data_IF_944096321019
#
_entry.id   IF_944096321019
#
_cell.length_a   1.000
_cell.length_b   1.000
_cell.length_c   1.000
_cell.angle_alpha   90.00
_cell.angle_beta   90.00
_cell.angle_gamma   90.00
#
_symmetry.space_group_name_H-M   'P 1'
#
loop_
_entity.id
_entity.type
_entity.pdbx_description
1 polymer ?
#
# COMPACT_ATOMS: atom_id res chain seq x y z
N UNK A 1 -26.42 45.87 23.09
CA UNK A 1 -27.44 44.81 23.42
C UNK A 1 -28.95 45.57 23.30
N UNK A 2 -30.02 45.80 22.31
CA UNK A 2 -30.87 46.29 22.68
C UNK A 2 -32.25 45.69 23.14
N UNK A 3 -33.16 45.56 24.35
CA UNK A 3 -33.59 44.91 24.88
C UNK A 3 -35.18 45.05 24.49
N UNK A 4 -35.60 44.24 23.84
CA UNK A 4 -37.17 44.26 23.53
C UNK A 4 -37.89 44.58 24.90
N UNK A 5 -38.42 45.62 25.05
CA UNK A 5 -39.41 45.77 26.28
C UNK A 5 -40.76 45.26 26.27
N UNK A 6 -41.28 44.28 25.06
CA UNK A 6 -42.25 44.10 25.44
C UNK A 6 -42.66 42.19 24.83
N UNK A 7 -41.52 41.43 24.88
CA UNK A 7 -40.76 40.52 25.31
C UNK A 7 -41.10 39.80 26.70
N UNK A 8 -41.76 38.59 26.87
CA UNK A 8 -41.57 38.08 28.01
C UNK A 8 -40.17 37.46 28.28
N UNK A 9 -39.49 36.95 27.87
CA UNK A 9 -38.55 36.03 28.33
C UNK A 9 -36.71 37.08 27.72
N UNK A 10 -37.37 38.38 28.03
CA UNK A 10 -35.93 39.03 28.19
C UNK A 10 -35.08 39.19 26.63
N UNK A 11 -35.99 38.86 25.57
CA UNK A 11 -35.24 38.73 24.75
C UNK A 11 -34.67 39.80 23.74
N UNK A 12 -33.59 40.20 22.86
CA UNK A 12 -33.21 41.05 22.63
C UNK A 12 -31.87 40.94 21.90
N UNK A 13 -31.80 42.12 20.73
CA UNK A 13 -30.97 41.68 19.18
C UNK A 13 -29.71 42.25 20.16
N UNK A 14 -27.97 41.63 19.66
CA UNK A 14 -26.92 42.37 19.16
C UNK A 14 -27.19 43.61 18.34
N UNK A 15 -26.81 44.91 18.56
CA UNK A 15 -26.93 46.03 17.68
C UNK A 15 -25.29 45.89 16.62
N UNK A 16 -24.36 45.14 17.10
CA UNK A 16 -23.16 45.12 16.41
C UNK A 16 -22.98 43.60 16.26
N UNK A 17 -22.79 43.30 14.95
CA UNK A 17 -22.69 41.87 14.86
C UNK A 17 -21.20 41.39 14.63
N UNK A 18 -20.63 42.77 14.04
CA UNK A 18 -19.21 42.74 13.88
C UNK A 18 -18.24 42.24 14.95
N UNK A 19 -18.90 43.16 15.83
CA UNK A 19 -18.09 43.64 17.25
C UNK A 19 -18.09 42.43 18.36
N UNK A 20 -19.27 41.63 17.88
CA UNK A 20 -20.01 40.15 18.31
C UNK A 20 -18.95 39.52 17.96
N UNK A 21 -18.43 39.04 16.64
CA UNK A 21 -17.94 38.31 15.96
C UNK A 21 -16.57 38.51 16.73
N UNK A 22 -15.97 39.45 16.28
CA UNK A 22 -14.59 40.13 16.54
C UNK A 22 -14.41 39.76 18.03
N UNK A 23 -15.03 40.10 19.04
CA UNK A 23 -14.86 39.64 20.80
C UNK A 23 -14.63 37.86 20.56
N UNK A 24 -15.78 37.13 20.02
CA UNK A 24 -15.73 35.92 19.46
C UNK A 24 -14.16 35.09 19.27
N UNK A 25 -13.67 36.13 18.44
CA UNK A 25 -12.08 35.60 17.61
C UNK A 25 -11.01 35.81 18.75
N UNK A 26 -11.60 37.04 19.25
CA UNK A 26 -10.45 37.36 20.26
C UNK A 26 -10.08 36.98 21.43
N UNK A 27 -11.36 35.87 21.53
CA UNK A 27 -11.67 34.95 22.92
C UNK A 27 -10.61 33.55 22.43
N UNK A 28 -11.34 33.11 21.00
CA UNK A 28 -10.89 32.01 20.71
C UNK A 28 -9.05 31.97 20.24
N UNK A 29 -8.85 33.38 20.24
CA UNK A 29 -6.93 33.60 20.28
C UNK A 29 -6.56 33.42 21.41
N UNK A 30 -6.77 34.01 22.17
CA UNK A 30 -6.75 33.63 23.87
C UNK A 30 -6.73 32.33 24.01
N UNK A 31 -7.84 31.49 23.80
CA UNK A 31 -7.45 29.97 24.60
C UNK A 31 -6.72 29.28 23.29
N UNK A 32 -6.66 29.86 22.19
CA UNK A 32 -5.56 29.27 21.14
C UNK A 32 -3.76 29.02 21.79
N UNK A 33 -3.62 30.25 22.43
CA UNK A 33 -2.59 30.73 22.69
C UNK A 33 -2.40 30.26 23.66
N UNK A 34 -2.95 30.00 24.63
CA UNK A 34 -3.05 28.64 26.00
C UNK A 34 -2.76 27.60 25.66
N UNK A 35 -3.25 27.03 24.48
CA UNK A 35 -3.58 25.39 23.79
C UNK A 35 -1.81 25.46 23.56
N UNK A 36 -1.47 26.45 22.73
CA UNK A 36 0.44 26.73 21.99
C UNK A 36 1.01 26.29 23.08
N UNK A 37 0.76 26.69 24.50
CA UNK A 37 2.03 26.93 25.23
C UNK A 37 2.08 25.37 26.05
N UNK A 38 1.11 24.53 25.94
CA UNK A 38 1.15 23.29 26.25
C UNK A 38 2.21 22.50 25.32
N UNK A 39 2.48 23.06 24.44
CA UNK A 39 3.46 22.25 23.48
C UNK A 39 3.25 21.84 22.08
N UNK A 40 1.84 21.98 21.87
CA UNK A 40 1.70 21.66 20.13
C UNK A 40 2.64 22.68 18.94
N UNK A 41 2.77 21.54 17.94
CA UNK A 41 3.69 22.55 16.78
C UNK A 41 2.54 23.45 16.08
N UNK A 42 1.96 23.39 16.16
CA UNK A 42 0.83 24.40 15.43
C UNK A 42 -0.93 24.55 16.19
N UNK A 43 -1.48 25.54 16.59
CA UNK A 43 -3.26 25.44 16.89
C UNK A 43 -3.58 26.41 15.82
N UNK A 44 -4.47 26.15 15.79
CA UNK A 44 -5.65 26.36 14.39
C UNK A 44 -6.64 26.53 15.14
N UNK A 45 -7.38 27.99 15.26
CA UNK A 45 -8.53 28.33 15.86
C UNK A 45 -9.49 29.29 14.90
N UNK A 46 -11.09 28.80 15.10
CA UNK A 46 -11.98 29.22 14.07
C UNK A 46 -13.51 29.10 14.69
N UNK A 47 -14.54 29.87 14.65
CA UNK A 47 -15.69 29.42 15.34
C UNK A 47 -16.60 28.35 14.40
N UNK A 48 -16.04 27.82 13.41
CA UNK A 48 -16.31 26.55 12.60
C UNK A 48 -15.77 26.43 11.73
N UNK A 49 -14.91 24.91 11.48
CA UNK A 49 -14.38 24.39 10.47
C UNK A 49 -15.19 23.98 9.46
N UNK A 50 -15.18 23.87 7.96
CA UNK A 50 -15.42 22.94 7.01
C UNK A 50 -15.20 21.56 6.93
N UNK A 51 -16.52 21.15 6.51
CA UNK A 51 -16.24 19.40 6.65
C UNK A 51 -15.41 19.20 6.17
N UNK A 52 -14.28 18.18 6.41
CA UNK A 52 -13.38 17.55 6.15
C UNK A 52 -11.96 18.04 5.96
N UNK A 53 -11.36 19.19 7.07
CA UNK A 53 -11.02 20.22 7.20
C UNK A 53 -9.56 19.90 8.00
N UNK A 54 -9.77 18.02 8.15
CA UNK A 54 -8.82 17.27 8.88
C UNK A 54 -8.64 15.93 8.34
N UNK A 55 -9.28 16.47 6.96
CA UNK A 55 -8.66 14.99 5.62
C UNK A 55 -7.70 15.09 5.13
N UNK A 56 -6.63 14.36 4.93
CA UNK A 56 -5.15 14.11 4.73
C UNK A 56 -4.31 14.15 6.29
N UNK A 57 -4.68 14.62 6.87
CA UNK A 57 -4.01 14.40 8.37
C UNK A 57 -3.55 13.19 9.25
N UNK A 58 -2.62 12.66 9.60
CA UNK A 58 -2.69 11.22 10.63
C UNK A 58 -3.08 11.92 11.91
N UNK A 59 -3.84 10.98 12.47
CA UNK A 59 -4.37 11.70 14.04
C UNK A 59 -3.37 10.05 14.78
N UNK A 60 -3.11 11.34 15.71
CA UNK A 60 -2.19 10.85 17.31
C UNK A 60 -3.86 11.04 18.50
N UNK A 61 -3.49 9.63 19.11
CA UNK A 61 -4.32 9.84 20.23
C UNK A 61 -3.79 9.73 21.23
N UNK A 62 -4.61 10.25 22.53
CA UNK A 62 -3.74 10.74 23.74
C UNK A 62 -3.77 9.49 24.67
N UNK A 63 -3.04 8.53 24.92
CA UNK A 63 -2.60 7.58 25.73
C UNK A 63 -3.30 7.93 27.39
N UNK A 64 -3.63 7.39 28.32
CA UNK A 64 -3.77 7.76 30.28
C UNK A 64 -2.87 7.77 30.16
N UNK A 65 -2.67 8.60 31.19
CA UNK A 65 -1.17 8.70 31.83
C UNK A 65 -0.72 7.87 32.74
N UNK A 66 0.24 7.54 32.60
CA UNK A 66 1.29 6.34 33.56
C UNK A 66 1.01 6.27 34.65
N UNK A 67 0.79 4.76 35.65
CA UNK A 67 0.89 4.68 36.99
C UNK A 67 1.72 5.10 37.77
N UNK A 68 2.13 6.24 38.65
CA UNK A 68 3.48 6.01 39.82
C UNK A 68 3.24 4.74 40.38
N UNK A 69 4.79 4.32 40.94
CA UNK A 69 4.61 3.90 41.62
C UNK A 69 4.08 3.28 42.91
N UNK A 70 3.65 4.62 43.73
CA UNK A 70 2.62 4.90 44.82
C UNK A 70 1.35 4.48 44.61
N UNK A 71 0.82 4.84 43.04
CA UNK A 71 -0.43 4.64 42.61
C UNK A 71 -0.78 2.97 42.25
N UNK A 72 0.26 2.46 41.63
CA UNK A 72 0.80 0.98 41.44
C UNK A 72 0.16 0.38 42.59
N UNK A 73 0.78 0.73 43.86
CA UNK A 73 1.28 -0.34 45.18
C UNK A 73 -0.06 0.16 45.87
N UNK A 74 -0.81 1.10 45.62
CA UNK A 74 -2.19 1.36 46.22
C UNK A 74 -3.16 0.56 45.38
N UNK A 75 -3.28 0.79 44.41
CA UNK A 75 -4.10 -0.63 43.73
C UNK A 75 -4.06 -2.01 43.94
N UNK A 76 -2.78 -1.75 43.71
CA UNK A 76 -2.70 -3.70 44.88
C UNK A 76 -3.04 -3.74 45.90
N UNK A 77 -2.73 -3.57 46.56
CA UNK A 77 -3.27 -3.22 47.98
C UNK A 77 -4.80 -3.33 47.86
N UNK A 78 -5.52 -2.25 47.37
CA UNK A 78 -7.26 -2.36 47.10
C UNK A 78 -7.52 -3.10 46.79
N UNK A 79 -6.71 -3.75 45.68
CA UNK A 79 -7.14 -5.10 44.71
C UNK A 79 -7.41 -6.21 45.72
N UNK A 80 -6.19 -6.57 46.28
CA UNK A 80 -5.87 -7.20 47.35
C UNK A 80 -7.04 -7.31 48.77
N UNK A 81 -7.22 -6.43 49.20
CA UNK A 81 -8.52 -6.37 50.19
C UNK A 81 -9.84 -6.70 49.17
N UNK A 82 -9.80 -5.87 48.26
CA UNK A 82 -11.15 -6.39 47.35
C UNK A 82 -11.54 -8.13 47.32
N UNK A 83 -10.67 -8.48 45.97
CA UNK A 83 -10.14 -10.00 46.15
C UNK A 83 -10.71 -10.92 47.55
N UNK A 84 -9.66 -10.55 48.63
CA UNK A 84 -10.22 -11.32 50.16
C UNK A 84 -11.53 -10.43 50.02
N UNK A 85 -11.94 -9.70 50.47
CA UNK A 85 -13.32 -9.55 51.07
C UNK A 85 -14.34 -10.18 50.25
N UNK A 86 -13.84 -11.02 48.85
CA UNK A 86 -15.11 -11.18 47.56
C UNK A 86 -15.19 -12.50 48.08
N UNK A 87 -14.08 -13.00 48.34
CA UNK A 87 -13.38 -14.44 48.39
C UNK A 87 -14.49 -14.54 50.24
N UNK A 88 -14.39 -14.23 51.05
CA UNK A 88 -14.98 -13.99 51.88
C UNK A 88 -16.28 -14.15 51.96
N UNK A 89 -16.99 -13.08 51.37
CA UNK A 89 -17.99 -13.56 50.80
C UNK A 89 -18.72 -14.39 50.19
N UNK A 90 -17.90 -14.64 49.31
CA UNK A 90 -18.85 -15.94 48.50
C UNK A 90 -18.71 -17.27 49.33
N UNK A 91 -17.81 -17.12 50.32
CA UNK A 91 -18.22 -18.39 51.61
C UNK A 91 -19.38 -18.38 52.12
N UNK A 92 -19.80 -17.10 52.68
CA UNK A 92 -20.71 -16.79 53.60
C UNK A 92 -22.46 -17.38 53.35
N UNK A 93 -23.06 -17.88 53.88
CA UNK A 93 -24.62 -18.43 53.51
C UNK A 93 -25.34 -17.37 53.57
N UNK A 94 -25.57 -16.28 54.56
CA UNK A 94 -26.29 -14.90 54.48
C UNK A 94 -25.86 -13.28 53.95
N UNK A 95 -26.17 -13.05 53.31
CA UNK A 95 -25.63 -11.52 52.83
C UNK A 95 -25.46 -10.56 54.20
N UNK A 96 -24.12 -10.05 54.02
CA UNK A 96 -23.87 -8.75 54.79
C UNK A 96 -23.70 -7.88 54.05
N UNK A 97 -24.79 -6.90 54.25
CA UNK A 97 -25.06 -5.75 53.83
C UNK A 97 -23.73 -4.40 54.25
N UNK A 98 -22.57 -4.97 55.27
CA UNK A 98 -21.61 -3.83 55.03
C UNK A 98 -20.10 -4.56 54.86
N UNK A 99 -20.44 -5.67 54.16
CA UNK A 99 -19.17 -6.69 53.26
C UNK A 99 -19.59 -6.30 51.69
N UNK A 100 -20.92 -5.95 51.54
CA UNK A 100 -21.46 -5.42 50.05
C UNK A 100 -21.10 -3.82 50.02
N UNK A 101 -21.26 -2.73 50.76
CA UNK A 101 -21.07 -1.43 50.98
C UNK A 101 -19.31 -1.41 51.00
N UNK A 102 -18.58 -2.05 51.24
CA UNK A 102 -17.66 -2.36 51.15
C UNK A 102 -16.86 -2.48 49.76
N UNK A 103 -17.17 -3.90 49.69
CA UNK A 103 -17.05 -4.05 48.21
C UNK A 103 -17.04 -3.16 47.22
N UNK A 104 -18.73 -2.37 47.10
CA UNK A 104 -19.16 -1.28 46.20
C UNK A 104 -17.93 -0.13 46.55
N UNK A 105 -17.55 0.03 47.55
CA UNK A 105 -16.72 1.45 47.82
C UNK A 105 -15.07 0.72 47.33
N UNK A 106 -14.62 -0.28 47.38
CA UNK A 106 -13.47 -0.66 47.08
C UNK A 106 -13.39 -0.86 45.49
N UNK A 107 -14.66 -1.40 45.05
CA UNK A 107 -14.80 -1.54 43.54
C UNK A 107 -14.97 0.02 42.89
N UNK A 108 -15.32 0.80 43.18
CA UNK A 108 -15.73 2.24 42.69
C UNK A 108 -14.43 2.91 43.15
N UNK A 109 -13.45 2.78 44.26
CA UNK A 109 -12.13 3.25 44.10
C UNK A 109 -10.68 2.34 43.21
N UNK A 110 -11.08 0.85 42.58
CA UNK A 110 -10.57 0.41 41.88
C UNK A 110 -11.10 0.76 40.23
N UNK A 111 -12.05 1.13 40.17
CA UNK A 111 -12.63 1.94 38.96
C UNK A 111 -12.16 3.97 38.64
N UNK A 112 -12.07 4.43 39.79
CA UNK A 112 -11.23 5.47 39.69
C UNK A 112 -9.31 5.65 39.54
N UNK A 113 -9.13 4.19 39.87
CA UNK A 113 -7.60 4.21 39.05
C UNK A 113 -7.43 3.89 37.56
N UNK A 114 -9.19 3.70 36.83
CA UNK A 114 -8.90 3.67 35.34
C UNK A 114 -9.44 4.80 35.10
N UNK A 115 -9.96 6.29 35.64
CA UNK A 115 -10.36 7.67 35.22
C UNK A 115 -9.23 8.27 35.08
N UNK A 116 -8.47 8.24 34.35
CA UNK A 116 -7.19 8.99 34.06
C UNK A 116 -7.62 10.03 33.08
N UNK A 117 -6.36 11.00 33.04
CA UNK A 117 -6.42 11.98 31.91
C UNK A 117 -5.55 11.68 31.13
N UNK A 118 -5.63 11.77 29.96
CA UNK A 118 -5.63 11.67 28.65
C UNK A 118 -4.49 12.48 28.18
N UNK A 119 -2.86 11.93 27.84
CA UNK A 119 -2.02 12.40 27.70
C UNK A 119 -1.50 12.43 26.36
N UNK A 120 -0.61 13.85 25.77
CA UNK A 120 -0.02 13.23 24.62
C UNK A 120 1.87 13.15 25.03
N UNK A 121 2.64 12.16 24.46
CA UNK A 121 4.15 12.43 24.57
C UNK A 121 4.63 14.20 24.00
N UNK A 122 5.07 14.34 24.87
CA UNK A 122 6.08 16.35 24.68
C UNK A 122 6.73 15.43 22.39
N UNK A 123 7.13 14.43 22.55
CA UNK A 123 7.41 14.46 21.23
C UNK A 123 6.32 14.43 20.02
N UNK A 124 5.55 13.77 20.79
CA UNK A 124 3.88 14.04 19.50
C UNK A 124 3.64 15.02 19.61
N UNK A 125 3.47 15.88 20.47
CA UNK A 125 3.03 17.22 20.48
C UNK A 125 3.97 17.55 19.81
N UNK A 126 5.11 17.51 19.64
CA UNK A 126 5.96 18.82 18.84
C UNK A 126 5.92 18.32 17.46
N UNK A 127 5.21 17.56 16.59
CA UNK A 127 5.19 17.24 15.33
C UNK A 127 3.35 17.64 15.02
N UNK A 128 2.43 17.48 16.02
CA UNK A 128 0.99 17.66 16.02
C UNK A 128 0.96 18.60 16.67
N UNK A 129 -0.55 19.46 15.58
CA UNK A 129 -1.37 20.30 16.31
C UNK A 129 -2.76 19.81 16.87
N UNK A 130 -3.56 21.20 17.14
CA UNK A 130 -4.61 20.84 17.63
C UNK A 130 -5.92 22.07 16.78
N UNK A 131 -6.84 21.74 16.83
CA UNK A 131 -8.07 22.58 16.46
C UNK A 131 -9.13 23.39 17.76
N UNK A 132 -9.11 24.54 17.38
CA UNK A 132 -9.84 24.67 18.48
C UNK A 132 -11.31 25.74 17.93
N UNK A 133 -12.31 25.11 18.43
CA UNK A 133 -13.68 25.25 17.76
C UNK A 133 -14.81 25.69 18.45
N UNK A 134 -15.77 26.29 18.40
CA UNK A 134 -17.07 26.51 18.92
C UNK A 134 -18.12 24.95 19.00
N UNK A 135 -18.71 24.78 20.09
CA UNK A 135 -18.90 23.29 19.85
C UNK A 135 -20.97 24.33 19.69
N UNK A 136 -21.35 23.04 19.04
CA UNK A 136 -22.59 22.91 18.84
C UNK A 136 -23.68 23.75 20.38
N UNK A 137 -22.97 23.67 21.82
CA UNK A 137 -23.36 23.92 22.87
C UNK A 137 -22.60 24.97 23.47
N UNK A 138 -21.93 26.08 22.49
CA UNK A 138 -21.42 26.87 22.91
C UNK A 138 -20.09 26.68 23.78
N UNK A 139 -19.97 25.75 23.62
CA UNK A 139 -18.70 25.12 24.65
C UNK A 139 -17.38 25.60 23.67
N UNK A 140 -16.25 25.46 24.28
CA UNK A 140 -14.56 25.45 23.58
C UNK A 140 -14.20 24.38 23.22
N UNK A 141 -14.40 23.47 22.23
CA UNK A 141 -14.34 22.43 21.82
C UNK A 141 -12.52 22.31 20.98
N UNK A 142 -11.73 21.65 21.50
CA UNK A 142 -10.41 21.41 21.40
C UNK A 142 -10.38 20.16 21.02
N UNK A 143 -10.03 20.00 19.44
CA UNK A 143 -9.76 18.32 18.87
C UNK A 143 -8.21 18.74 18.27
N UNK A 144 -7.07 17.88 19.59
CA UNK A 144 -5.55 17.92 19.26
C UNK A 144 -5.07 16.80 19.00
N UNK A 145 -3.80 16.38 18.30
CA UNK A 145 -3.37 15.41 17.48
C UNK A 145 -3.10 15.20 16.55
N UNK A 146 -3.84 16.26 15.44
CA UNK A 146 -3.30 16.18 14.14
C UNK A 146 -2.04 16.20 13.60
N UNK A 147 -1.22 15.51 13.18
CA UNK A 147 -0.43 15.58 12.33
C UNK A 147 -0.37 16.06 10.68
N UNK A 148 -0.06 17.23 10.31
CA UNK A 148 0.02 17.62 8.78
C UNK A 148 1.00 16.64 8.03
N UNK A 149 0.65 16.20 6.50
CA UNK A 149 1.53 15.82 5.62
C UNK A 149 3.44 16.36 5.74
N UNK A 150 3.40 17.87 6.02
CA UNK A 150 4.74 18.17 6.00
C UNK A 150 5.11 18.23 7.26
N UNK A 151 4.63 17.88 7.95
CA UNK A 151 4.48 17.78 9.91
C UNK A 151 5.28 16.33 9.86
N UNK A 152 5.15 15.31 9.18
CA UNK A 152 5.72 14.04 9.45
C UNK A 152 6.90 13.77 9.57
N UNK A 153 7.99 12.98 10.22
CA UNK A 153 9.00 13.07 10.45
C UNK A 153 9.18 12.12 8.90
N UNK A 154 10.53 12.67 7.76
CA UNK A 154 10.79 11.79 7.26
C UNK A 154 11.87 10.63 7.74
N UNK A 155 11.92 9.12 7.28
CA UNK A 155 12.16 8.53 7.43
C UNK A 155 13.49 8.48 6.80
N UNK A 156 14.98 9.02 7.54
CA UNK A 156 15.95 8.50 6.78
C UNK A 156 16.49 7.42 6.55
N UNK A 157 15.78 7.18 4.74
CA UNK A 157 16.26 6.60 3.86
C UNK A 157 17.45 7.43 3.28
N UNK A 158 18.50 6.27 3.22
CA UNK A 158 20.01 6.79 2.74
C UNK A 158 19.69 7.37 1.57
N UNK A 159 19.58 8.79 1.08
CA UNK A 159 19.06 9.54 0.10
C UNK A 159 20.82 10.07 -0.66
N UNK A 160 20.76 8.68 -1.55
CA UNK A 160 21.86 9.58 -2.32
C UNK A 160 21.41 10.16 -3.69
N UNK A 161 21.78 11.30 -3.91
CA UNK A 161 21.13 12.61 -4.47
C UNK A 161 21.37 12.41 -5.89
N UNK A 162 20.10 12.22 -7.00
CA UNK A 162 20.51 12.44 -8.22
C UNK A 162 19.09 13.76 -8.57
N UNK A 163 18.78 14.75 -9.57
CA UNK A 163 17.77 15.06 -10.10
C UNK A 163 17.60 14.94 -11.62
N UNK A 164 16.30 14.77 -12.05
CA UNK A 164 15.84 15.41 -13.24
C UNK A 164 14.57 15.54 -13.13
N UNK A 165 13.77 16.81 -13.65
CA UNK A 165 12.96 17.65 -14.53
C UNK A 165 11.59 16.34 -15.21
N UNK A 166 10.67 16.74 -14.19
CA UNK A 166 9.20 16.39 -14.94
C UNK A 166 8.17 16.57 -14.54
N UNK A 167 7.78 18.24 -14.97
CA UNK A 167 6.66 19.06 -14.70
C UNK A 167 5.22 18.73 -14.67
N UNK A 168 5.00 19.41 -13.13
CA UNK A 168 3.28 19.27 -13.19
C UNK A 168 2.70 20.27 -12.08
N UNK A 169 2.33 21.53 -12.96
CA UNK A 169 1.47 22.73 -12.20
C UNK A 169 0.46 22.11 -11.38
N UNK A 170 0.82 22.43 -10.16
CA UNK A 170 0.40 22.48 -9.25
C UNK A 170 0.63 24.06 -8.62
N UNK A 171 -0.72 25.17 -9.30
CA UNK A 171 -0.70 26.65 -9.25
C UNK A 171 -0.76 27.26 -7.45
N UNK A 172 0.06 27.48 -7.24
CA UNK A 172 0.03 28.74 -6.16
C UNK A 172 -0.29 28.80 -4.73
N UNK A 173 0.78 27.76 -3.71
CA UNK A 173 0.45 28.38 -2.48
C UNK A 173 1.24 29.52 -2.00
N UNK A 174 0.89 30.12 -1.28
CA UNK A 174 1.68 31.18 -1.05
C UNK A 174 2.25 30.96 0.07
N UNK A 175 3.94 31.10 0.04
CA UNK A 175 4.89 31.47 1.40
C UNK A 175 4.57 32.40 2.35
N UNK A 176 4.39 31.45 3.42
CA UNK A 176 4.63 31.97 4.94
C UNK A 176 4.88 31.39 5.80
N UNK A 177 6.40 30.79 5.64
CA UNK A 177 6.96 30.00 6.79
C UNK A 177 6.86 31.27 7.62
N UNK A 178 5.77 31.74 8.73
CA UNK A 178 5.74 31.82 10.37
C UNK A 178 5.09 31.01 10.84
N UNK A 179 5.56 30.76 12.00
CA UNK A 179 5.16 30.43 13.48
C UNK A 179 3.83 31.46 13.57
N UNK A 180 2.29 30.83 13.34
CA UNK A 180 1.37 32.01 13.58
C UNK A 180 0.08 31.14 13.90
N UNK A 181 -0.70 31.37 14.48
CA UNK A 181 -2.52 30.87 14.86
C UNK A 181 -2.90 31.76 13.23
N UNK A 182 -3.47 31.13 12.47
CA UNK A 182 -4.00 31.34 11.37
C UNK A 182 -5.69 31.70 11.80
N UNK A 183 -6.38 32.56 11.58
CA UNK A 183 -8.06 33.01 11.98
C UNK A 183 -8.51 33.59 11.00
N UNK A 184 -8.94 33.04 9.86
CA UNK A 184 -10.13 33.30 8.66
C UNK A 184 -10.08 32.62 7.66
N UNK A 185 -11.16 31.35 7.75
CA UNK A 185 -11.04 30.14 6.37
C UNK A 185 -12.50 30.76 6.15
N UNK A 186 -13.03 31.65 5.24
CA UNK A 186 -14.09 31.89 4.56
C UNK A 186 -14.05 33.29 3.92
N UNK A 187 -14.50 32.84 2.54
CA UNK A 187 -14.87 33.71 1.39
C UNK A 187 -16.31 34.23 0.92
N UNK A 188 -17.16 35.40 1.54
CA UNK A 188 -18.35 35.58 0.99
C UNK A 188 -18.49 36.19 -0.37
N UNK A 189 -18.86 35.60 -1.00
CA UNK A 189 -19.08 35.96 -2.38
C UNK A 189 -20.62 35.21 -2.69
N UNK A 190 -21.83 36.11 -2.91
CA UNK A 190 -21.98 37.20 -2.93
C UNK A 190 -23.34 37.29 -3.45
N UNK A 191 -24.73 38.52 -2.17
CA UNK A 191 -25.65 38.68 -2.20
C UNK A 191 -25.51 38.91 -3.75
N UNK A 192 -26.32 38.25 -4.98
CA UNK A 192 -26.42 39.34 -5.81
C UNK A 192 -28.47 39.81 -5.91
N UNK A 193 -28.25 41.28 -6.11
CA UNK A 193 -29.66 41.34 -5.85
C UNK A 193 -30.50 40.77 -7.16
N UNK A 194 -31.33 40.17 -7.20
CA UNK A 194 -32.16 39.46 -8.02
C UNK A 194 -33.43 40.83 -8.53
N UNK A 195 -32.58 41.39 -9.67
CA UNK A 195 -33.83 42.08 -10.63
C UNK A 195 -34.84 40.90 -10.97
N UNK A 196 -35.87 41.67 -10.56
CA UNK A 196 -37.52 40.80 -11.16
C UNK A 196 -37.22 41.27 -12.37
N UNK A 197 -37.20 40.08 -12.64
CA UNK A 197 -37.83 39.65 -14.26
C UNK A 197 -39.20 38.69 -14.21
N UNK A 198 -39.75 38.84 -15.18
CA UNK A 198 -41.21 38.81 -14.71
C UNK A 198 -41.85 37.61 -14.88
N UNK A 199 -42.48 36.68 -14.08
CA UNK A 199 -43.11 35.55 -13.96
C UNK A 199 -43.41 34.93 -15.12
N UNK A 200 -42.20 34.25 -15.43
CA UNK A 200 -43.04 33.03 -16.40
C UNK A 200 -43.06 31.81 -14.91
N UNK A 201 -44.36 31.41 -15.43
CA UNK A 201 -45.72 30.32 -14.81
C UNK A 201 -44.81 28.93 -14.98
N UNK A 202 -43.36 28.64 -15.02
CA UNK A 202 -42.27 27.68 -14.53
C UNK A 202 -42.13 28.03 -13.17
N UNK A 203 -41.89 26.43 -12.63
CA UNK A 203 -40.74 26.82 -11.46
C UNK A 203 -39.17 26.75 -11.95
N UNK A 204 -38.74 27.61 -11.43
CA UNK A 204 -37.46 27.92 -11.76
C UNK A 204 -36.52 27.01 -11.33
N UNK A 205 -35.22 26.24 -11.66
CA UNK A 205 -34.60 25.39 -11.71
C UNK A 205 -33.83 25.80 -10.27
N UNK A 206 -33.67 24.56 -9.53
CA UNK A 206 -32.99 25.61 -8.17
C UNK A 206 -30.96 26.07 -8.93
N UNK A 207 -30.86 26.72 -7.74
CA UNK A 207 -29.67 27.60 -8.32
C UNK A 207 -28.04 26.19 -8.46
N UNK A 208 -27.31 26.50 -8.70
CA UNK A 208 -26.21 25.40 -8.89
C UNK A 208 -25.35 25.33 -8.00
N UNK A 209 -25.12 26.22 -6.82
CA UNK A 209 -24.68 26.58 -5.80
C UNK A 209 -25.33 25.41 -4.60
N UNK A 210 -26.84 25.69 -4.83
CA UNK A 210 -27.50 24.89 -3.65
C UNK A 210 -27.61 23.55 -4.10
N UNK A 211 -27.49 23.02 -5.62
CA UNK A 211 -27.14 22.03 -5.65
C UNK A 211 -26.28 21.03 -5.69
N UNK A 212 -24.95 22.12 -6.03
CA UNK A 212 -24.27 21.76 -4.93
C UNK A 212 -24.11 20.97 -3.96
N UNK A 213 -24.48 22.12 -2.69
CA UNK A 213 -24.50 21.79 -1.66
C UNK A 213 -25.46 20.85 -1.14
N UNK A 214 -26.68 20.25 -1.57
CA UNK A 214 -27.19 19.12 -1.65
C UNK A 214 -26.96 18.31 -1.78
N UNK A 215 -26.19 18.01 -3.13
CA UNK A 215 -26.06 16.51 -3.79
C UNK A 215 -24.75 16.37 -2.62
N UNK A 216 -23.92 17.09 -2.02
CA UNK A 216 -22.30 16.92 -1.43
C UNK A 216 -23.09 16.27 0.54
N UNK A 217 -24.35 16.87 0.59
CA UNK A 217 -24.78 16.29 2.05
C UNK A 217 -25.96 14.96 1.75
N UNK A 218 -26.18 14.93 0.34
CA UNK A 218 -26.82 13.27 -0.71
C UNK A 218 -25.60 12.34 -0.20
N UNK A 219 -24.54 12.79 -0.71
CA UNK A 219 -23.38 11.82 -1.27
C UNK A 219 -22.83 11.75 -0.01
N UNK A 220 -22.49 12.72 1.11
CA UNK A 220 -22.02 11.81 2.89
C UNK A 220 -23.14 11.22 3.50
N UNK A 221 -24.38 11.24 3.27
CA UNK A 221 -25.39 10.75 4.23
C UNK A 221 -24.92 9.11 3.08
N UNK A 222 -25.33 8.90 1.87
CA UNK A 222 -25.42 7.69 1.49
C UNK A 222 -23.88 6.64 1.70
N UNK A 223 -22.51 7.79 1.77
CA UNK A 223 -21.41 7.31 2.26
C UNK A 223 -21.77 6.37 3.75
N UNK A 224 -22.38 7.12 4.31
CA UNK A 224 -22.29 6.52 5.87
C UNK A 224 -23.73 5.52 5.61
N UNK A 225 -24.78 5.30 4.63
CA UNK A 225 -25.60 4.05 4.96
C UNK A 225 -24.83 2.75 3.95
N UNK A 226 -24.31 3.02 3.09
CA UNK A 226 -23.62 2.19 2.14
C UNK A 226 -22.19 1.83 3.35
N UNK A 227 -21.79 2.18 4.38
CA UNK A 227 -21.13 1.83 5.26
C UNK A 227 -21.55 0.69 6.35
N UNK A 228 -22.47 0.76 6.49
CA UNK A 228 -23.47 -0.06 7.58
C UNK A 228 -24.59 -1.47 6.37
N UNK A 229 -23.65 -1.40 5.51
CA UNK A 229 -24.55 -2.92 4.07
C UNK A 229 -23.39 -2.88 3.40
N UNK A 230 -22.50 -4.55 4.31
CA UNK A 230 -21.15 -4.81 3.78
C UNK A 230 -21.84 -5.64 2.61
N UNK A 231 -22.68 -5.65 2.36
CA UNK A 231 -23.33 -6.85 0.86
C UNK A 231 -23.28 -5.90 0.00
N UNK A 232 -23.93 -4.47 0.23
CA UNK A 232 -24.31 -3.79 -0.99
C UNK A 232 -22.72 -2.72 -1.19
N UNK A 233 -22.08 -2.84 -0.49
CA UNK A 233 -20.85 -2.27 -0.74
C UNK A 233 -19.92 -3.57 -1.06
N UNK A 234 -19.71 -4.62 -1.24
CA UNK A 234 -19.03 -5.49 -2.14
C UNK A 234 -19.48 -5.22 -3.67
N UNK A 235 -20.90 -5.47 -3.47
CA UNK A 235 -21.57 -5.47 -4.80
C UNK A 235 -21.42 -3.64 -5.52
N UNK A 236 -21.31 -2.58 -5.30
CA UNK A 236 -20.78 -1.50 -5.27
C UNK A 236 -19.51 -1.45 -5.92
N UNK A 237 -18.49 -2.07 -5.51
CA UNK A 237 -16.89 -1.97 -5.32
C UNK A 237 -16.91 -3.31 -6.75
N UNK A 238 -17.21 -4.05 -6.73
CA UNK A 238 -17.32 -5.14 -7.87
C UNK A 238 -18.16 -4.86 -9.41
N UNK A 239 -19.12 -3.78 -9.10
CA UNK A 239 -19.64 -3.00 -10.34
C UNK A 239 -18.22 -2.14 -10.73
N UNK A 240 -17.82 -1.12 -10.28
CA UNK A 240 -16.84 -0.26 -10.25
C UNK A 240 -15.82 -1.37 -11.41
N UNK A 241 -15.35 -2.32 -10.81
CA UNK A 241 -14.10 -3.36 -11.22
C UNK A 241 -14.92 -3.91 -12.55
N UNK A 242 -15.98 -4.68 -12.72
CA UNK A 242 -16.31 -5.15 -13.72
C UNK A 242 -16.38 -4.37 -14.87
N UNK A 243 -16.95 -2.67 -14.77
CA UNK A 243 -17.08 -2.05 -16.02
C UNK A 243 -15.73 -1.99 -16.45
N UNK A 244 -14.65 -1.57 -15.24
CA UNK A 244 -13.47 -1.24 -15.76
C UNK A 244 -12.66 -2.63 -16.82
N UNK A 245 -12.89 -3.87 -15.96
CA UNK A 245 -12.25 -5.14 -16.80
C UNK A 245 -13.44 -5.26 -17.87
N UNK A 246 -14.34 -5.27 -18.18
CA UNK A 246 -15.11 -5.93 -19.63
C UNK A 246 -15.98 -4.17 -20.65
N UNK A 247 -15.87 -3.58 -20.20
CA UNK A 247 -16.32 -2.54 -21.02
C UNK A 247 -15.28 -1.06 -21.23
N UNK A 248 -14.47 -1.21 -22.61
CA UNK A 248 -13.74 -0.34 -22.55
C UNK A 248 -13.89 1.71 -22.28
N UNK A 249 -14.83 1.59 -22.08
CA UNK A 249 -15.27 2.87 -21.83
C UNK A 249 -16.40 3.71 -20.90
N UNK A 250 -17.04 2.36 -19.80
CA UNK A 250 -18.10 3.03 -19.20
C UNK A 250 -17.66 3.30 -17.73
N UNK A 251 -18.14 4.67 -17.77
CA UNK A 251 -17.68 5.08 -16.57
C UNK A 251 -19.04 5.44 -15.87
N UNK A 252 -19.66 4.42 -16.04
CA UNK A 252 -21.33 4.51 -15.30
C UNK A 252 -21.26 3.88 -13.82
N UNK A 253 -20.29 4.45 -12.63
CA UNK A 253 -20.10 4.44 -11.39
C UNK A 253 -19.94 5.63 -10.61
N UNK A 254 -20.53 5.59 -9.40
CA UNK A 254 -20.66 6.51 -8.66
C UNK A 254 -19.07 6.51 -7.43
N UNK A 255 -18.34 4.98 -7.49
CA UNK A 255 -17.06 5.14 -6.69
C UNK A 255 -16.07 5.43 -7.55
N UNK A 256 -15.77 5.74 -6.99
CA UNK A 256 -13.91 6.74 -7.53
C UNK A 256 -13.03 5.79 -7.03
N UNK A 257 -12.99 4.27 -7.84
CA UNK A 257 -11.77 3.97 -7.98
C UNK A 257 -11.49 2.91 -9.27
N UNK A 258 -10.21 3.20 -9.49
CA UNK A 258 -9.34 2.54 -10.17
C UNK A 258 -8.87 1.33 -10.41
N UNK A 259 -9.19 0.78 -11.35
CA UNK A 259 -7.94 -0.70 -11.63
C UNK A 259 -6.87 -0.67 -12.72
N UNK A 260 -5.50 -0.91 -11.99
CA UNK A 260 -4.48 -1.31 -13.04
C UNK A 260 -4.26 -2.70 -13.26
N UNK A 261 -4.13 -2.65 -14.96
CA UNK A 261 -3.52 -3.69 -15.69
C UNK A 261 -2.77 -3.35 -16.53
N UNK A 262 -0.98 -3.75 -16.45
CA UNK A 262 0.01 -3.81 -17.03
C UNK A 262 -0.05 -5.00 -18.06
N UNK A 263 0.77 -4.43 -19.25
CA UNK A 263 0.01 -5.38 -20.56
C UNK A 263 1.87 -5.60 -20.46
N UNK A 264 1.87 -7.19 -20.63
CA UNK A 264 2.79 -7.83 -21.01
C UNK A 264 3.79 -8.21 -22.36
N UNK A 265 2.81 -7.50 -23.13
CA UNK A 265 3.43 -8.03 -24.78
C UNK A 265 4.49 -7.88 -25.56
N UNK A 266 5.20 -7.65 -24.17
CA UNK A 266 6.90 -7.57 -24.82
C UNK A 266 7.63 -8.78 -24.73
N UNK A 267 6.69 -9.67 -24.06
CA UNK A 267 7.17 -10.84 -23.10
C UNK A 267 7.21 -12.36 -24.29
N UNK A 268 7.90 -12.61 -24.71
CA UNK A 268 7.57 -13.85 -25.81
C UNK A 268 7.34 -15.24 -24.82
N UNK A 269 6.62 -15.90 -25.81
CA UNK A 269 6.00 -17.47 -25.11
C UNK A 269 5.30 -17.36 -24.21
N UNK A 270 4.39 -16.01 -23.56
CA UNK A 270 3.82 -15.80 -22.38
C UNK A 270 2.03 -16.31 -22.55
N UNK A 271 1.52 -15.70 -24.41
CA UNK A 271 0.33 -16.57 -24.23
C UNK A 271 0.42 -17.60 -24.61
N UNK A 272 1.20 -18.50 -24.80
CA UNK A 272 1.19 -19.95 -25.07
C UNK A 272 1.20 -20.77 -23.62
N UNK A 273 1.50 -20.18 -22.51
CA UNK A 273 1.26 -20.53 -20.98
C UNK A 273 0.00 -21.09 -20.78
N UNK A 274 -0.20 -22.10 -19.95
CA UNK A 274 -1.25 -22.82 -19.19
C UNK A 274 -1.89 -21.85 -18.61
N UNK A 275 -1.24 -21.28 -17.44
CA UNK A 275 -1.89 -19.71 -16.59
C UNK A 275 -2.16 -18.40 -17.80
N UNK A 276 -1.52 -18.51 -18.72
CA UNK A 276 -2.63 -17.75 -19.68
C UNK A 276 -3.69 -18.07 -20.30
N UNK A 277 -3.80 -18.84 -20.95
CA UNK A 277 -5.26 -19.25 -21.63
C UNK A 277 -6.13 -20.01 -20.17
N UNK A 278 -5.74 -19.98 -19.34
CA UNK A 278 -6.93 -20.55 -18.09
C UNK A 278 -7.29 -18.87 -17.34
N UNK A 279 -6.31 -17.90 -17.55
CA UNK A 279 -7.06 -16.53 -17.32
C UNK A 279 -8.18 -15.76 -18.72
N UNK A 280 -7.59 -16.29 -20.09
CA UNK A 280 -8.13 -16.15 -20.87
C UNK A 280 -9.72 -16.99 -21.27
N UNK A 281 -9.57 -18.15 -20.96
CA UNK A 281 -10.61 -19.05 -20.63
C UNK A 281 -12.13 -18.75 -19.35
N UNK A 282 -11.59 -18.24 -18.46
CA UNK A 282 -11.48 -17.57 -17.38
C UNK A 282 -12.40 -16.46 -17.61
N UNK A 283 -11.98 -15.51 -18.36
CA UNK A 283 -12.19 -14.27 -18.85
C UNK A 283 -13.40 -14.42 -19.75
N UNK A 284 -13.25 -15.38 -20.84
CA UNK A 284 -13.79 -15.36 -22.14
C UNK A 284 -15.49 -15.87 -21.06
N UNK A 285 -15.64 -17.17 -20.45
CA UNK A 285 -16.36 -17.36 -19.65
C UNK A 285 -17.27 -16.63 -19.15
N UNK A 286 -17.17 -15.31 -18.22
CA UNK A 286 -17.83 -14.75 -17.83
C UNK A 286 -17.93 -13.35 -19.13
N UNK A 287 -17.22 -13.07 -19.78
CA UNK A 287 -17.85 -12.09 -20.87
C UNK A 287 -18.85 -12.69 -21.37
N UNK A 288 -19.16 -13.92 -21.93
CA UNK A 288 -20.39 -14.72 -22.66
C UNK A 288 -21.82 -13.91 -21.71
N UNK A 289 -21.64 -13.97 -20.37
CA UNK A 289 -22.82 -14.01 -19.56
C UNK A 289 -23.06 -12.37 -19.27
N UNK A 290 -21.77 -11.37 -19.59
CA UNK A 290 -21.96 -9.95 -19.41
C UNK A 290 -23.04 -9.23 -19.66
N UNK A 291 -24.08 -8.63 -18.85
CA UNK A 291 -25.11 -8.07 -19.73
C UNK A 291 -24.33 -6.22 -20.35
N UNK A 292 -25.00 -5.22 -21.19
CA UNK A 292 -25.13 -3.77 -21.52
C UNK A 292 -24.76 -3.65 -20.25
N UNK A 293 -23.52 -2.62 -19.80
CA UNK A 293 -23.07 -1.74 -18.91
C UNK A 293 -24.71 -1.28 -17.78
N UNK A 294 -25.54 -0.34 -19.01
CA UNK A 294 -26.83 -0.37 -18.53
C UNK A 294 -27.24 -0.70 -17.00
N UNK A 295 -27.55 -2.33 -17.54
CA UNK A 295 -27.95 -3.58 -16.91
C UNK A 295 -26.94 -4.45 -15.54
N UNK A 296 -25.80 -3.65 -15.82
CA UNK A 296 -24.80 -4.72 -15.18
C UNK A 296 -25.09 -4.62 -13.54
N UNK A 297 -26.04 -3.71 -13.03
CA UNK A 297 -26.22 -3.18 -11.34
C UNK A 297 -27.30 -4.92 -11.13
N UNK A 298 -28.10 -4.59 -11.89
CA UNK A 298 -29.28 -5.46 -11.51
C UNK A 298 -29.06 -7.35 -11.48
N UNK A 299 -27.95 -7.17 -12.65
CA UNK A 299 -27.04 -8.59 -12.95
C UNK A 299 -26.45 -8.86 -11.82
N UNK A 300 -25.91 -7.72 -10.84
CA UNK A 300 -24.95 -8.73 -9.86
C UNK A 300 -25.37 -8.54 -9.23
N UNK A 301 -26.42 -8.22 -8.69
CA UNK A 301 -27.17 -8.09 -7.74
C UNK A 301 -28.61 -9.71 -7.79
N UNK A 302 -28.69 -10.22 -8.68
CA UNK A 302 -28.91 -11.03 -9.52
C UNK A 302 -27.89 -12.62 -9.28
N UNK A 303 -26.83 -12.50 -9.41
CA UNK A 303 -25.74 -13.50 -9.24
C UNK A 303 -25.93 -14.18 -7.47
N UNK A 304 -25.86 -15.07 -7.37
CA UNK A 304 -25.35 -15.65 -6.07
C UNK A 304 -24.39 -15.29 -5.23
N UNK A 305 -24.25 -15.42 -4.30
CA UNK A 305 -23.01 -15.23 -3.50
C UNK A 305 -21.28 -15.79 -4.04
N UNK A 306 -21.49 -16.91 -4.29
CA UNK A 306 -20.41 -17.42 -4.58
C UNK A 306 -19.95 -17.26 -6.32
N UNK A 307 -21.30 -16.98 -7.33
CA UNK A 307 -20.78 -16.21 -8.41
C UNK A 307 -20.43 -15.09 -8.41
N UNK A 308 -20.77 -14.08 -7.43
CA UNK A 308 -20.04 -12.62 -6.77
C UNK A 308 -18.54 -13.23 -5.89
N UNK A 309 -18.20 -13.44 -5.78
CA UNK A 309 -16.62 -13.52 -5.17
C UNK A 309 -16.29 -14.29 -6.35
N UNK A 310 -16.11 -15.22 -6.72
CA UNK A 310 -15.41 -15.97 -7.86
C UNK A 310 -15.36 -14.66 -9.15
N UNK A 311 -16.30 -13.85 -9.42
CA UNK A 311 -15.95 -12.66 -10.58
C UNK A 311 -15.06 -11.98 -9.98
N UNK A 312 -15.62 -11.21 -8.26
CA UNK A 312 -14.51 -10.46 -7.72
C UNK A 312 -13.13 -10.72 -7.67
N UNK A 313 -12.93 -11.99 -7.23
CA UNK A 313 -11.86 -12.84 -7.41
C UNK A 313 -10.96 -13.03 -9.25
N UNK A 314 -11.67 -12.72 -9.77
CA UNK A 314 -11.47 -12.95 -11.58
C UNK A 314 -10.85 -11.30 -11.55
N UNK A 315 -11.66 -10.32 -11.33
CA UNK A 315 -11.24 -8.95 -11.38
C UNK A 315 -10.10 -8.60 -11.33
N UNK A 316 -9.90 -8.63 -9.41
CA UNK A 316 -8.55 -8.64 -8.99
C UNK A 316 -7.59 -8.89 -9.19
N UNK A 317 -7.48 -10.26 -9.96
CA UNK A 317 -6.42 -11.22 -9.78
C UNK A 317 -5.47 -10.61 -11.34
N UNK A 318 -6.53 -9.41 -12.09
CA UNK A 318 -5.61 -8.98 -13.20
C UNK A 318 -4.95 -7.52 -12.76
N UNK A 319 -5.80 -7.32 -11.64
CA UNK A 319 -4.45 -5.69 -11.23
C UNK A 319 -3.43 -6.27 -10.38
N UNK A 320 -3.16 -7.59 -10.62
CA UNK A 320 -1.85 -8.32 -9.76
C UNK A 320 -0.74 -7.53 -10.47
N UNK A 321 0.20 -6.99 -10.19
CA UNK A 321 1.98 -6.61 -10.72
C UNK A 321 3.06 -6.57 -10.00
N UNK A 322 3.64 -8.01 -10.43
CA UNK A 322 4.75 -8.33 -9.40
C UNK A 322 6.02 -7.53 -10.53
N UNK A 323 6.03 -7.10 -11.53
CA UNK A 323 6.98 -6.75 -12.34
C UNK A 323 8.63 -6.08 -11.90
N UNK A 324 9.46 -6.27 -11.63
CA UNK A 324 10.57 -5.22 -11.66
C UNK A 324 10.97 -5.08 -12.51
N UNK A 325 10.31 -3.02 -12.60
CA UNK A 325 10.80 -2.06 -13.93
C UNK A 325 12.45 -1.34 -13.05
N UNK A 326 13.40 -1.34 -13.78
CA UNK A 326 14.31 -0.50 -13.13
C UNK A 326 14.13 0.88 -12.99
N UNK A 327 13.38 1.18 -13.95
CA UNK A 327 13.03 3.24 -13.75
C UNK A 327 11.41 3.25 -12.71
N UNK A 328 10.97 2.20 -11.97
CA UNK A 328 9.99 2.49 -11.36
C UNK A 328 10.27 1.22 -10.41
N UNK A 329 10.98 1.41 -9.18
CA UNK A 329 11.09 0.44 -8.08
C UNK A 329 9.96 0.95 -7.42
N UNK A 330 9.12 -0.07 -7.19
CA UNK A 330 7.86 -0.44 -6.20
C UNK A 330 8.18 -1.45 -4.91
N UNK A 331 9.56 -1.00 -4.12
CA UNK A 331 10.05 -2.42 -3.42
C UNK A 331 8.49 -2.76 -2.35
N UNK A 332 8.06 -1.78 -1.69
CA UNK A 332 6.68 -2.28 -0.94
C UNK A 332 5.65 -2.87 -1.40
N UNK A 333 5.33 -2.42 -3.03
CA UNK A 333 4.15 -3.34 -3.62
C UNK A 333 5.52 -4.87 -4.19
N UNK A 334 6.25 -5.09 -4.39
CA UNK A 334 6.86 -6.59 -4.14
C UNK A 334 6.94 -7.41 -3.37
N UNK A 335 7.64 -6.66 -2.03
CA UNK A 335 7.35 -7.36 -0.78
C UNK A 335 5.90 -7.99 -0.56
N UNK A 336 5.15 -6.67 -0.63
CA UNK A 336 3.32 -7.38 -0.62
C UNK A 336 2.79 -8.01 -1.63
N UNK A 337 3.63 -8.81 -3.03
CA UNK A 337 3.34 -9.71 -3.45
C UNK A 337 3.96 -10.66 -3.05
N UNK A 338 5.41 -11.01 -2.55
CA UNK A 338 5.59 -12.09 -1.67
C UNK A 338 4.75 -12.48 -0.79
N UNK A 339 4.34 -11.60 0.20
CA UNK A 339 3.31 -11.79 1.52
C UNK A 339 1.94 -12.68 0.78
N UNK A 340 1.22 -11.92 -0.39
CA UNK A 340 0.38 -12.86 -1.31
C UNK A 340 0.78 -14.32 -2.35
N UNK A 341 1.94 -14.00 -2.78
CA UNK A 341 2.19 -15.77 -3.02
C UNK A 341 2.20 -16.58 -1.99
N UNK A 342 3.13 -15.92 -0.38
CA UNK A 342 2.94 -17.24 0.82
C UNK A 342 1.84 -17.34 1.26
N UNK A 343 0.84 -16.40 1.13
CA UNK A 343 -0.72 -16.89 1.74
C UNK A 343 -1.54 -17.21 0.47
N UNK A 344 -1.09 -17.51 -0.47
CA UNK A 344 -1.60 -18.63 -1.81
C UNK A 344 -0.97 -19.91 -1.97
N UNK A 345 -0.07 -19.82 -0.84
CA UNK A 345 1.14 -20.92 -1.69
C UNK A 345 1.53 -21.56 -2.50
N UNK A 346 1.70 -20.26 -3.15
CA UNK A 346 1.60 -19.99 -4.95
C UNK A 346 3.44 -20.18 -4.99
N UNK A 347 3.75 -21.36 -5.77
CA UNK A 347 5.18 -21.08 -6.22
C UNK A 347 5.89 -21.84 -7.86
N UNK A 348 6.69 -20.88 -8.44
CA UNK A 348 6.73 -21.25 -9.26
C UNK A 348 7.21 -22.14 -10.14
N UNK A 349 7.71 -23.31 -9.45
CA UNK A 349 7.61 -25.20 -10.19
C UNK A 349 6.27 -25.33 -10.21
N UNK A 350 5.67 -25.49 -8.88
CA UNK A 350 4.27 -25.88 -8.95
C UNK A 350 3.16 -25.20 -9.74
N UNK A 351 3.87 -23.91 -10.73
CA UNK A 351 3.10 -23.66 -11.47
C UNK A 351 3.43 -24.15 -12.88
N UNK A 352 4.04 -24.85 -12.77
CA UNK A 352 5.15 -25.74 -14.13
C UNK A 352 6.33 -24.51 -14.86
N UNK A 353 6.66 -23.45 -14.08
CA UNK A 353 8.05 -23.16 -14.94
C UNK A 353 9.28 -24.11 -14.37
N UNK A 354 9.67 -24.03 -15.91
CA UNK A 354 11.16 -25.16 -15.92
C UNK A 354 12.28 -23.83 -16.76
N UNK A 355 13.29 -23.81 -16.33
CA UNK A 355 14.38 -23.15 -17.24
C UNK A 355 14.81 -23.87 -18.36
N UNK A 356 14.19 -23.05 -19.61
CA UNK A 356 14.68 -23.58 -20.66
C UNK A 356 15.14 -22.72 -21.52
N UNK A 357 15.65 -23.15 -22.95
CA UNK A 357 16.69 -22.49 -23.75
C UNK A 357 15.89 -21.51 -24.09
N UNK A 358 14.96 -20.96 -24.68
CA UNK A 358 14.06 -20.13 -25.32
C UNK A 358 13.56 -19.12 -24.16
N UNK A 359 13.63 -19.40 -22.82
CA UNK A 359 12.82 -18.60 -21.81
C UNK A 359 14.18 -17.74 -20.68
N UNK A 360 14.97 -19.08 -20.47
CA UNK A 360 16.54 -18.64 -19.56
C UNK A 360 17.82 -18.85 -20.41
N UNK A 361 17.99 -20.40 -20.80
CA UNK A 361 19.68 -21.07 -20.55
C UNK A 361 19.85 -20.79 -21.60
N UNK A 362 19.10 -19.79 -23.04
CA UNK A 362 19.55 -19.02 -24.39
C UNK A 362 19.95 -18.03 -24.18
N UNK A 363 19.29 -17.14 -23.02
CA UNK A 363 19.47 -15.67 -22.71
C UNK A 363 20.59 -15.36 -21.51
N UNK A 364 21.17 -16.26 -20.86
CA UNK A 364 22.04 -16.18 -19.53
C UNK A 364 23.87 -15.98 -20.14
N UNK A 365 24.22 -15.86 -19.64
CA UNK A 365 25.94 -16.32 -19.95
C UNK A 365 26.36 -17.99 -19.30
N UNK A 366 27.01 -18.45 -20.22
CA UNK A 366 27.74 -19.77 -19.87
C UNK A 366 27.92 -20.15 -18.14
N UNK A 367 28.66 -19.20 -17.59
CA UNK A 367 28.76 -18.80 -16.04
C UNK A 367 27.27 -19.76 -15.42
N UNK A 368 26.65 -18.37 -15.64
CA UNK A 368 25.25 -18.27 -15.05
C UNK A 368 24.64 -19.77 -15.77
N UNK A 369 24.54 -20.46 -16.50
CA UNK A 369 24.00 -21.95 -16.99
C UNK A 369 25.12 -22.97 -15.63
N UNK A 370 26.13 -22.49 -16.05
CA UNK A 370 27.20 -23.87 -14.89
C UNK A 370 26.32 -23.73 -13.65
N UNK A 371 26.56 -22.22 -13.19
CA UNK A 371 25.61 -22.35 -12.00
C UNK A 371 24.41 -22.75 -11.45
N UNK A 372 23.94 -22.73 -12.48
CA UNK A 372 22.16 -23.16 -11.94
C UNK A 372 22.25 -24.48 -12.10
N UNK A 373 23.27 -25.11 -13.39
CA UNK A 373 23.26 -26.58 -12.67
C UNK A 373 23.74 -27.02 -12.02
N UNK A 374 24.79 -26.42 -11.52
CA UNK A 374 25.38 -26.66 -9.96
C UNK A 374 24.84 -26.59 -9.03
N UNK A 375 23.86 -25.70 -8.57
CA UNK A 375 23.25 -25.06 -7.26
C UNK A 375 21.78 -26.30 -7.54
N UNK A 376 21.43 -27.04 -9.05
CA UNK A 376 20.12 -27.88 -8.68
C UNK A 376 20.99 -29.62 -8.79
N UNK A 377 21.90 -30.01 -9.45
CA UNK A 377 22.41 -31.08 -9.39
C UNK A 377 23.74 -31.50 -9.04
N UNK A 378 24.59 -30.14 -8.62
CA UNK A 378 25.52 -30.50 -7.71
C UNK A 378 26.93 -30.06 -8.78
N UNK A 379 28.01 -30.15 -8.15
CA UNK A 379 29.13 -29.98 -9.01
C UNK A 379 29.87 -30.95 -10.20
N UNK A 380 29.44 -32.34 -9.85
CA UNK A 380 29.95 -33.21 -11.27
C UNK A 380 29.33 -33.00 -11.91
N UNK A 381 27.76 -32.41 -12.03
CA UNK A 381 27.24 -32.31 -13.52
C UNK A 381 27.35 -30.93 -13.87
N UNK A 382 28.14 -30.11 -13.26
CA UNK A 382 28.10 -28.54 -13.63
C UNK A 382 29.43 -29.20 -14.55
N UNK A 383 30.41 -29.53 -14.33
CA UNK A 383 31.96 -30.00 -14.80
C UNK A 383 31.08 -31.04 -16.72
N UNK A 384 30.06 -31.74 -16.11
CA UNK A 384 29.76 -32.41 -17.61
C UNK A 384 29.27 -31.26 -19.05
N UNK A 385 29.21 -29.70 -18.91
CA UNK A 385 28.92 -28.91 -19.25
C UNK A 385 29.87 -27.96 -19.66
N UNK A 386 30.46 -27.75 -18.70
CA UNK A 386 31.47 -26.48 -18.11
C UNK A 386 32.46 -25.87 -19.80
N UNK A 387 32.77 -26.92 -20.70
CA UNK A 387 33.58 -26.99 -21.77
C UNK A 387 32.78 -26.53 -22.88
N UNK A 388 31.40 -27.00 -23.08
CA UNK A 388 30.66 -26.75 -23.87
C UNK A 388 29.89 -25.18 -24.97
N UNK A 389 30.02 -25.39 -26.01
CA UNK A 389 29.82 -24.36 -26.88
C UNK A 389 28.33 -24.31 -26.33
N UNK A 390 28.27 -22.42 -26.23
CA UNK A 390 26.68 -21.84 -25.45
C UNK A 390 25.80 -22.85 -25.93
N UNK A 391 25.31 -22.81 -27.35
CA UNK A 391 24.09 -23.65 -27.81
C UNK A 391 23.93 -24.92 -26.89
N UNK A 392 24.56 -25.97 -27.26
CA UNK A 392 24.76 -26.47 -27.04
C UNK A 392 24.83 -27.16 -25.12
N UNK A 393 25.26 -25.95 -24.35
CA UNK A 393 25.10 -25.95 -23.08
C UNK A 393 24.07 -25.99 -22.68
N UNK A 394 23.19 -25.04 -23.02
CA UNK A 394 22.28 -24.39 -22.83
C UNK A 394 21.04 -25.34 -23.10
N UNK A 395 21.17 -26.67 -23.87
CA UNK A 395 19.88 -27.66 -24.17
C UNK A 395 20.35 -28.56 -23.23
N UNK A 396 22.27 -29.16 -23.12
CA UNK A 396 22.15 -30.08 -21.97
C UNK A 396 21.87 -29.82 -20.94
N UNK A 397 21.96 -28.28 -20.68
CA UNK A 397 21.75 -27.80 -19.37
C UNK A 397 19.95 -27.87 -18.93
N UNK A 398 19.35 -27.84 -20.12
CA UNK A 398 18.04 -28.10 -20.04
C UNK A 398 17.51 -29.15 -19.75
N UNK A 399 18.11 -30.10 -20.39
CA UNK A 399 18.11 -31.79 -19.57
C UNK A 399 18.50 -32.07 -18.35
N UNK A 400 19.29 -31.46 -17.90
CA UNK A 400 20.07 -31.63 -16.45
C UNK A 400 18.87 -31.11 -15.38
N UNK A 401 18.34 -30.04 -15.76
CA UNK A 401 17.01 -29.48 -14.99
C UNK A 401 16.10 -29.92 -14.85
N UNK A 402 15.32 -30.41 -16.23
CA UNK A 402 14.41 -31.27 -15.97
C UNK A 402 13.81 -31.92 -14.48
N UNK A 403 13.06 -31.55 -13.83
CA UNK A 403 12.00 -31.79 -12.74
C UNK A 403 12.91 -31.30 -11.76
N UNK A 404 13.85 -30.89 -11.90
CA UNK A 404 14.48 -29.82 -10.27
C UNK A 404 13.29 -28.92 -10.00
N UNK A 405 13.51 -28.38 -8.31
CA UNK A 405 12.99 -27.36 -8.14
C UNK A 405 13.79 -26.19 -8.14
N UNK A 406 14.72 -26.10 -8.99
CA UNK A 406 15.37 -24.87 -9.05
C UNK A 406 14.53 -23.36 -9.94
N UNK A 407 14.90 -22.74 -9.11
CA UNK A 407 14.62 -21.65 -9.61
C UNK A 407 15.46 -20.53 -10.06
N UNK A 408 16.10 -19.51 -10.75
CA UNK A 408 16.35 -18.24 -10.92
C UNK A 408 15.69 -17.31 -9.90
N UNK A 409 17.13 -16.86 -9.38
CA UNK A 409 17.33 -15.48 -7.74
C UNK A 409 15.69 -14.77 -8.01
N UNK A 410 15.20 -13.76 -9.11
CA UNK A 410 13.70 -13.00 -9.20
C UNK A 410 12.57 -13.99 -9.02
N UNK A 411 12.22 -15.44 -9.18
CA UNK A 411 11.47 -16.65 -9.14
C UNK A 411 11.45 -17.07 -8.07
N UNK A 412 12.58 -16.72 -6.91
CA UNK A 412 12.35 -17.34 -5.17
C UNK A 412 11.98 -16.20 -4.50
N UNK A 413 11.03 -16.77 -3.91
CA UNK A 413 10.23 -16.27 -2.45
C UNK A 413 11.14 -15.86 -1.46
N UNK A 414 11.81 -14.46 -0.70
CA UNK A 414 12.63 -14.69 0.24
C UNK A 414 12.68 -15.14 1.55
N UNK A 415 11.99 -16.02 1.55
CA UNK A 415 12.18 -17.74 2.77
C UNK A 415 13.12 -18.81 1.90
N UNK A 416 13.24 -18.48 0.55
CA UNK A 416 14.21 -19.69 -0.05
C UNK A 416 15.66 -19.65 -0.33
N UNK A 417 15.40 -18.23 -0.57
CA UNK A 417 16.91 -18.07 -0.35
C UNK A 417 18.12 -18.14 0.64
N UNK A 418 17.32 -18.09 1.93
CA UNK A 418 18.24 -18.29 3.46
C UNK A 418 19.23 -19.75 3.53
N UNK A 419 19.16 -20.40 2.60
CA UNK A 419 20.09 -21.27 2.34
C UNK A 419 21.23 -21.42 1.10
N UNK A 420 22.80 -20.18 1.53
CA UNK A 420 23.51 -20.02 0.90
C UNK A 420 24.06 -19.30 0.40
N UNK A 421 23.94 -18.09 0.38
CA UNK A 421 24.24 -16.91 0.01
C UNK A 421 25.81 -16.99 1.13
N UNK A 422 26.79 -17.36 0.39
CA UNK A 422 28.45 -17.13 1.17
C UNK A 422 28.91 -16.33 0.10
N UNK A 423 29.49 -15.13 0.62
CA UNK A 423 30.23 -14.10 -0.15
C UNK A 423 30.97 -14.67 -1.01
N UNK A 424 30.84 -13.71 -2.28
CA UNK A 424 32.12 -12.93 -2.91
C UNK A 424 31.88 -12.22 -4.27
N UNK A 425 31.92 -10.94 -4.42
CA UNK A 425 31.66 -10.10 -5.21
C UNK A 425 33.35 -10.00 -5.25
N UNK A 426 34.19 -9.66 -6.41
CA UNK A 426 34.69 -8.85 -6.95
C UNK A 426 34.97 -8.18 -8.26
N UNK A 427 34.51 -6.95 -7.86
CA UNK A 427 34.59 -5.47 -8.96
C UNK A 427 35.75 -5.74 -9.30
N UNK A 428 35.99 -5.80 -10.79
CA UNK A 428 36.47 -4.89 -11.26
C UNK A 428 36.89 -4.99 -12.95
N UNK A 429 36.89 -4.33 -13.91
CA UNK A 429 37.44 -3.57 -15.08
C UNK A 429 36.32 -3.81 -16.08
N UNK A 430 36.32 -2.66 -16.60
CA UNK A 430 35.73 -1.86 -17.96
C UNK A 430 37.11 -1.53 -18.55
N UNK A 431 36.56 -2.18 -20.12
CA UNK A 431 36.92 -0.96 -21.20
C UNK A 431 36.95 -1.93 -22.21
N UNK A 432 35.84 -1.69 -22.76
CA UNK A 432 35.87 -2.23 -24.62
C UNK A 432 36.22 -0.88 -25.60
N UNK A 433 37.05 -1.03 -25.70
CA UNK A 433 36.75 0.26 -27.36
C UNK A 433 37.09 -0.75 -28.23
N UNK A 434 36.54 -0.78 -29.35
CA UNK A 434 36.00 -1.66 -30.92
C UNK A 434 37.27 -0.92 -31.83
N UNK A 435 37.93 -1.93 -32.18
CA UNK A 435 37.92 -1.38 -33.75
C UNK A 435 37.69 -2.59 -34.66
N UNK A 436 37.15 -1.60 -36.51
CA UNK A 436 36.90 -2.84 -37.21
C UNK A 436 38.67 -3.67 -37.77
N UNK A 437 38.12 -4.04 -38.48
CA UNK A 437 38.89 -4.15 -40.13
C UNK A 437 39.58 -5.01 -40.42
N UNK A 438 39.11 -6.04 -41.40
CA UNK A 438 39.69 -6.50 -42.66
C UNK A 438 41.66 -7.28 -42.89
N UNK A 439 41.72 -8.49 -43.25
CA UNK A 439 42.57 -8.56 -43.86
C UNK A 439 44.15 -8.52 -43.76
N UNK A 440 44.80 -9.58 -43.59
CA UNK A 440 46.19 -9.67 -43.97
C UNK A 440 46.88 -10.94 -42.36
N UNK A 441 46.87 -12.17 -43.94
CA UNK A 441 48.14 -13.11 -43.73
C UNK A 441 49.10 -13.74 -42.45
N UNK A 442 48.60 -14.98 -42.76
CA UNK A 442 49.18 -16.00 -41.59
C UNK A 442 50.75 -15.75 -41.56
N UNK A 443 51.55 -15.82 -40.62
CA UNK A 443 52.99 -15.91 -40.22
C UNK A 443 53.70 -17.14 -40.83
N UNK A 444 54.42 -17.07 -41.80
CA UNK A 444 55.33 -18.22 -42.72
C UNK A 444 56.59 -18.31 -41.48
N UNK A 445 56.24 -19.70 -40.36
CA UNK A 445 57.40 -19.82 -39.58
C UNK A 445 56.88 -21.44 -39.65
N UNK A 446 56.73 -22.18 -40.36
CA UNK A 446 57.03 -23.56 -40.51
C UNK A 446 56.78 -24.37 -42.00
N UNK A 447 58.28 -23.81 -42.63
CA UNK A 447 58.52 -24.20 -43.86
C UNK A 447 59.71 -24.36 -43.81
N UNK A 448 60.21 -26.00 -43.32
CA UNK A 448 61.57 -26.36 -43.91
C UNK A 448 61.57 -28.19 -44.05
N UNK A 449 61.39 -28.68 -44.81
CA UNK A 449 61.63 -29.95 -45.13
C UNK A 449 63.23 -30.30 -45.99
N UNK A 450 63.95 -31.19 -45.45
CA UNK A 450 64.85 -32.31 -46.13
C UNK A 450 65.08 -33.07 -45.37
N UNK A 451 64.96 -34.24 -45.03
CA UNK A 451 65.30 -35.42 -46.39
C UNK A 451 66.88 -35.69 -46.02
N UNK A 452 67.27 -36.94 -45.41
CA UNK A 452 68.46 -37.68 -45.91
C UNK A 452 67.94 -39.36 -45.92
N UNK A 453 68.50 -39.80 -46.58
CA UNK A 453 68.38 -41.32 -46.34
C UNK A 453 69.80 -42.15 -46.26
N UNK A 454 70.18 -43.43 -45.64
CA UNK A 454 70.36 -44.38 -46.29
C UNK A 454 69.84 -45.84 -46.07
N UNK A 455 69.83 -46.84 -47.30
CA UNK A 455 69.47 -47.74 -47.69
C UNK A 455 70.26 -48.84 -46.48
N UNK A 456 69.71 -50.21 -46.35
CA UNK A 456 69.83 -51.36 -46.87
C UNK A 456 69.40 -52.51 -45.78
N UNK A 457 69.04 -53.70 -46.74
CA UNK A 457 68.92 -54.66 -46.83
C UNK A 457 68.14 -56.02 -45.88
N UNK A 458 67.41 -56.85 -46.69
CA UNK A 458 67.25 -58.18 -46.22
C UNK A 458 66.80 -58.54 -44.92
N UNK A 459 65.94 -60.09 -45.37
CA UNK A 459 65.41 -61.12 -44.22
C UNK A 459 63.82 -61.24 -44.25
N UNK A 460 63.15 -61.80 -44.98
CA UNK A 460 62.95 -63.23 -44.52
C UNK A 460 61.60 -63.18 -43.44
N UNK A 461 60.09 -63.19 -43.68
CA UNK A 461 60.11 -64.94 -43.43
C UNK A 461 58.46 -65.22 -42.75
N UNK A 462 57.42 -65.38 -42.93
CA UNK A 462 56.12 -66.06 -42.50
C UNK A 462 56.22 -65.68 -40.21
N UNK A 463 54.85 -66.05 -39.99
CA UNK A 463 54.21 -66.91 -40.14
C UNK A 463 52.93 -66.41 -38.96
N UNK A 464 51.62 -67.05 -40.04
CA UNK A 464 50.55 -67.18 -38.55
C UNK A 464 49.43 -66.64 -38.00
N UNK A 465 48.47 -66.36 -37.93
CA UNK A 465 47.50 -67.17 -37.31
C UNK A 465 47.47 -67.90 -36.30
N UNK A 466 46.54 -66.75 -35.08
CA UNK A 466 45.75 -67.72 -34.36
C UNK A 466 44.52 -67.11 -33.94
N UNK A 467 43.12 -67.15 -33.89
CA UNK A 467 41.91 -67.34 -33.42
C UNK A 467 41.45 -68.11 -32.53
N UNK A 468 40.75 -67.95 -31.37
CA UNK A 468 39.75 -68.86 -30.43
C UNK A 468 40.50 -68.03 -29.19
N UNK A 469 39.41 -67.68 -28.19
CA UNK A 469 38.09 -68.02 -27.64
C UNK A 469 37.00 -67.23 -27.42
#
# INVERSE_FOLDING_TARGET
ILRDLFEQDSGGWFQDAALLEQLVFDRLKTDAETIRADGWKWVEAAISFPYGHTSGMRRIYAEPAEMSAEEIARYDAVKAEYDALDAKYAEMEDADQEIEDRLDQLGAELDGFGDRPQVYDPAQKAIAGAFVTLGANSQLQVEAGFVRPEDEPRAEADDDEEADGGDRDASQSDENGANGIVVNGRSTNGGSEATEEPEEEGIKPLPERLVFDLTAQKTLALRNALASNVDIAFVAVLHALVLQVFYRFAKDSCLEVTLASNSFGQVQGLAETTWAKEIAERHEAWDRDMPDSDKLWDFLLGLDEASRKALFAHCASLSLNAVVEPWNRRPGALTHADALAATLDFDMVTAGWEPTVDNYLGRVTKARIVQAVREARGQDSAQLIDHMKKDLMAREAARLLEGSTWLPEPLRLEGDAAVDAGETIPEDAADETALDGDAAELPAFLADTASEEPTTLAGEETDQLEAAE
#
